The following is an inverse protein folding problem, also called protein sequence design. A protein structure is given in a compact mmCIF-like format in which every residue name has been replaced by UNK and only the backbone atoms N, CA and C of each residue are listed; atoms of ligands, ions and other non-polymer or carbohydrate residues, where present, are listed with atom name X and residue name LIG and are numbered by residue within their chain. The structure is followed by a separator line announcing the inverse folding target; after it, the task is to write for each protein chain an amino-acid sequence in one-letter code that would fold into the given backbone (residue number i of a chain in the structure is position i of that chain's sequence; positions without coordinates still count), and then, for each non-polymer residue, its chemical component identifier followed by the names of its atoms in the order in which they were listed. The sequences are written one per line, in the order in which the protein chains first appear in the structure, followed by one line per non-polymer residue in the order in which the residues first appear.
data_IF_627700504445
#
_entry.id   IF_627700504445
#
_cell.length_a   1.000
_cell.length_b   1.000
_cell.length_c   1.000
_cell.angle_alpha   90.00
_cell.angle_beta   90.00
_cell.angle_gamma   90.00
#
_symmetry.space_group_name_H-M   'P 1'
#
loop_
_entity.id
_entity.type
_entity.pdbx_description
1 polymer ?
#
# COMPACT_ATOMS: atom_id res chain seq x y z
N UNK A 1 11.19 -15.83 24.95
CA UNK A 1 10.32 -16.14 24.54
C UNK A 1 10.01 -14.56 23.53
N UNK A 2 8.92 -15.64 22.39
CA UNK A 2 9.02 -14.65 20.61
C UNK A 2 7.60 -13.84 21.47
N UNK A 3 7.44 -12.20 20.87
CA UNK A 3 6.61 -11.81 21.25
C UNK A 3 5.17 -12.70 20.56
N UNK A 4 3.72 -12.57 21.04
CA UNK A 4 2.62 -12.87 20.91
C UNK A 4 2.37 -12.08 19.85
N UNK A 5 1.65 -12.83 18.71
CA UNK A 5 0.73 -12.04 18.20
C UNK A 5 -0.70 -11.61 18.41
N UNK A 6 -1.00 -10.41 17.95
CA UNK A 6 -2.40 -9.78 18.61
C UNK A 6 -3.51 -11.03 18.19
N UNK A 7 -4.57 -11.10 19.11
CA UNK A 7 -5.72 -11.59 18.69
C UNK A 7 -6.93 -11.05 18.29
N UNK A 8 -7.04 -9.31 17.67
CA UNK A 8 -7.79 -8.68 17.34
C UNK A 8 -7.31 -8.94 15.91
N UNK A 9 -8.84 -9.14 15.03
CA UNK A 9 -8.62 -9.72 13.60
C UNK A 9 -7.50 -8.76 13.06
N UNK A 10 -6.71 -9.08 12.29
CA UNK A 10 -5.61 -8.43 11.38
C UNK A 10 -5.84 -8.63 9.87
N UNK A 11 -5.38 -7.90 9.53
CA UNK A 11 -4.75 -7.79 8.36
C UNK A 11 -3.77 -8.31 7.32
N UNK A 12 -3.00 -9.29 8.41
CA UNK A 12 -1.61 -9.31 8.33
C UNK A 12 -1.72 -10.83 7.21
N UNK A 13 -1.26 -10.67 6.22
CA UNK A 13 -1.30 -11.90 4.76
C UNK A 13 -1.02 -12.83 5.66
N UNK A 14 -0.75 -14.24 4.97
CA UNK A 14 -0.03 -15.48 5.48
C UNK A 14 1.08 -15.20 4.29
N UNK A 15 1.97 -16.53 5.39
CA UNK A 15 3.42 -16.51 4.75
C UNK A 15 3.78 -16.97 3.57
N UNK A 16 4.49 -16.36 2.91
CA UNK A 16 4.69 -16.79 1.24
C UNK A 16 4.81 -18.02 1.12
N UNK A 17 3.93 -17.99 0.08
CA UNK A 17 4.83 -19.50 -0.71
C UNK A 17 5.20 -19.52 -1.89
N UNK A 18 6.27 -20.39 -3.04
CA UNK A 18 6.17 -20.04 -4.52
C UNK A 18 5.25 -20.32 -4.99
N UNK A 19 4.15 -21.40 -4.75
CA UNK A 19 3.02 -20.88 -5.60
C UNK A 19 1.94 -19.63 -5.98
N UNK A 20 2.49 -18.39 -4.93
CA UNK A 20 1.95 -17.37 -3.96
C UNK A 20 2.62 -16.35 -5.49
N UNK A 21 3.87 -16.91 -6.30
CA UNK A 21 4.64 -16.01 -7.06
C UNK A 21 3.70 -15.41 -8.18
N UNK A 22 3.68 -14.68 -8.59
CA UNK A 22 3.11 -14.28 -9.99
C UNK A 22 3.83 -13.38 -10.83
N UNK A 23 3.29 -13.39 -12.02
CA UNK A 23 3.90 -12.21 -13.14
C UNK A 23 2.93 -12.06 -14.30
N UNK A 24 2.76 -11.28 -14.99
CA UNK A 24 2.03 -10.95 -16.07
C UNK A 24 1.94 -11.87 -16.87
N UNK A 25 3.37 -12.74 -18.03
CA UNK A 25 3.35 -13.75 -18.43
C UNK A 25 4.20 -14.94 -17.63
N UNK A 26 4.14 -16.22 -18.55
CA UNK A 26 4.46 -17.28 -17.97
C UNK A 26 5.94 -17.51 -17.32
N UNK A 27 6.72 -16.26 -18.49
CA UNK A 27 8.45 -16.50 -17.75
C UNK A 27 8.37 -15.52 -17.11
N UNK A 28 7.67 -14.21 -16.95
CA UNK A 28 7.76 -13.30 -15.48
C UNK A 28 7.15 -14.01 -14.60
N UNK A 29 6.43 -14.72 -14.20
CA UNK A 29 6.07 -15.60 -13.28
C UNK A 29 7.27 -16.84 -12.92
N UNK A 30 7.59 -17.29 -13.95
CA UNK A 30 9.08 -18.20 -13.78
C UNK A 30 10.13 -17.47 -13.12
N UNK A 31 10.50 -16.39 -13.47
CA UNK A 31 11.63 -15.66 -12.81
C UNK A 31 11.36 -15.24 -11.57
N UNK A 32 10.08 -14.71 -11.03
CA UNK A 32 10.13 -14.69 -10.00
C UNK A 32 10.11 -15.56 -8.81
N UNK A 33 9.44 -16.99 -9.56
CA UNK A 33 9.52 -18.62 -9.01
C UNK A 33 10.64 -18.82 -8.55
N UNK A 34 11.73 -18.56 -9.41
CA UNK A 34 13.93 -18.88 -9.24
C UNK A 34 13.95 -17.70 -8.37
N UNK A 35 13.82 -16.56 -7.96
CA UNK A 35 14.25 -15.30 -7.14
C UNK A 35 13.58 -16.28 -5.71
N UNK A 36 12.26 -16.54 -5.68
CA UNK A 36 11.81 -16.62 -4.15
C UNK A 36 12.66 -17.88 -3.96
N UNK A 37 12.97 -18.81 -4.82
CA UNK A 37 13.54 -19.89 -4.30
C UNK A 37 15.45 -19.89 -4.05
N UNK A 38 15.61 -18.65 -4.68
CA UNK A 38 17.48 -18.03 -4.75
C UNK A 38 17.66 -17.04 -3.62
N UNK A 39 16.49 -16.78 -2.74
CA UNK A 39 16.77 -16.16 -1.60
C UNK A 39 16.33 -17.00 -0.25
N UNK A 40 16.42 -16.30 0.93
CA UNK A 40 16.05 -16.75 2.22
C UNK A 40 14.98 -16.65 2.55
N UNK A 41 13.95 -17.17 2.85
CA UNK A 41 12.44 -16.96 3.36
C UNK A 41 12.05 -17.91 4.27
N UNK A 42 12.44 -18.02 5.78
CA UNK A 42 11.31 -18.49 6.86
C UNK A 42 10.15 -17.71 7.36
N UNK A 43 9.78 -17.14 6.81
CA UNK A 43 8.47 -16.04 7.43
C UNK A 43 9.02 -14.65 7.57
N UNK A 44 7.97 -14.11 8.64
CA UNK A 44 8.16 -12.35 8.80
C UNK A 44 9.71 -12.12 9.39
N UNK A 45 9.92 -12.86 10.42
CA UNK A 45 11.38 -12.87 11.14
C UNK A 45 12.51 -13.33 10.76
N UNK A 46 12.22 -13.50 9.33
CA UNK A 46 13.64 -13.76 7.97
C UNK A 46 14.73 -12.95 8.33
N UNK A 47 15.84 -13.37 8.97
CA UNK A 47 17.00 -12.39 8.68
C UNK A 47 17.52 -11.90 7.45
N UNK A 48 17.89 -10.73 7.57
CA UNK A 48 18.59 -10.19 5.77
C UNK A 48 19.80 -10.93 5.63
N UNK A 49 20.18 -11.62 4.80
CA UNK A 49 22.05 -11.98 4.48
C UNK A 49 22.10 -11.24 3.36
N UNK A 50 23.64 -11.69 3.20
CA UNK A 50 24.37 -11.68 2.05
C UNK A 50 24.47 -12.43 0.46
N UNK A 51 23.17 -12.91 0.31
CA UNK A 51 22.70 -14.07 -0.26
C UNK A 51 21.59 -13.35 -0.66
N UNK A 52 20.55 -12.29 -0.11
CA UNK A 52 19.57 -11.73 0.08
C UNK A 52 18.14 -12.31 1.15
N UNK A 53 17.39 -11.98 1.50
CA UNK A 53 16.12 -12.46 2.06
C UNK A 53 14.88 -12.01 1.67
N UNK A 54 13.95 -12.23 1.56
CA UNK A 54 12.72 -11.60 1.14
C UNK A 54 12.26 -11.91 2.48
N UNK A 55 11.58 -10.18 2.62
CA UNK A 55 10.61 -9.59 4.16
C UNK A 55 9.50 -9.29 3.70
N UNK A 56 8.63 -10.65 4.15
CA UNK A 56 7.06 -10.51 3.70
C UNK A 56 6.32 -10.61 5.55
N UNK A 57 5.18 -9.88 5.94
CA UNK A 57 5.02 -8.58 5.23
C UNK A 57 6.36 -7.11 5.27
N UNK A 58 5.90 -6.52 3.91
CA UNK A 58 7.46 -5.92 3.30
C UNK A 58 7.64 -4.56 4.39
N UNK A 59 8.62 -4.25 4.71
CA UNK A 59 9.01 -3.27 5.23
C UNK A 59 8.23 -1.80 5.00
N UNK A 60 7.86 -1.79 4.06
CA UNK A 60 6.73 -0.70 4.20
C UNK A 60 5.93 -0.74 5.41
N UNK A 61 4.95 -1.47 6.06
CA UNK A 61 4.34 -2.38 6.71
C UNK A 61 3.17 -2.70 6.05
N UNK A 62 1.97 -3.35 6.83
CA UNK A 62 0.99 -3.49 6.49
C UNK A 62 -0.08 -2.27 6.19
N UNK A 63 -0.37 -1.94 7.58
CA UNK A 63 -1.08 -0.51 8.14
C UNK A 63 0.28 0.46 8.59
N UNK A 64 0.09 1.36 7.64
CA UNK A 64 1.09 2.50 7.67
C UNK A 64 0.70 4.08 8.11
N UNK A 65 1.00 5.14 7.54
CA UNK A 65 0.85 6.46 7.98
C UNK A 65 -0.65 6.82 7.95
N UNK A 66 -1.30 5.86 7.05
CA UNK A 66 -2.72 6.33 6.81
C UNK A 66 -3.75 5.95 8.35
N UNK A 67 -3.15 5.43 8.83
CA UNK A 67 -4.07 4.68 10.14
C UNK A 67 -5.34 4.51 9.94
N UNK A 68 -6.27 4.36 11.14
CA UNK A 68 -7.59 3.77 10.87
C UNK A 68 -8.59 5.13 11.16
N UNK A 69 -10.01 4.84 10.68
CA UNK A 69 -11.09 5.23 10.78
C UNK A 69 -12.13 4.30 11.56
N UNK A 70 -13.08 5.29 12.72
CA UNK A 70 -13.73 4.68 13.61
C UNK A 70 -15.35 5.21 12.88
N UNK A 71 -15.76 4.43 12.87
CA UNK A 71 -17.15 4.53 13.17
C UNK A 71 -17.93 4.11 14.31
N UNK A 72 -18.15 5.38 15.48
CA UNK A 72 -18.50 4.99 16.69
C UNK A 72 -20.09 4.79 16.70
N UNK A 73 -20.85 5.29 15.89
CA UNK A 73 -22.58 4.69 16.22
C UNK A 73 -22.26 2.87 15.39
N UNK A 74 -22.07 2.62 14.69
CA UNK A 74 -21.62 1.34 14.54
C UNK A 74 -20.74 0.25 14.97
N UNK A 75 -19.99 0.77 16.11
CA UNK A 75 -19.05 0.40 16.42
C UNK A 75 -17.95 -0.64 15.15
N UNK A 76 -17.48 0.54 14.29
CA UNK A 76 -16.83 0.22 12.71
C UNK A 76 -15.53 -0.15 12.56
N UNK A 77 -14.58 -0.09 12.50
CA UNK A 77 -13.37 0.02 12.12
C UNK A 77 -13.10 -0.16 10.83
N UNK A 78 -12.64 0.74 10.15
CA UNK A 78 -12.24 1.08 8.57
C UNK A 78 -10.83 1.17 8.01
N UNK A 79 -9.71 0.34 7.09
CA UNK A 79 -8.42 0.61 7.36
C UNK A 79 -8.48 -0.12 5.98
N UNK A 80 -7.07 0.60 5.94
CA UNK A 80 -6.51 0.30 3.88
C UNK A 80 -5.45 -0.49 5.15
N UNK A 81 -4.59 -1.51 3.41
CA UNK A 81 -4.09 -2.07 4.05
C UNK A 81 -3.38 -2.72 3.21
N UNK A 82 -1.73 -2.81 2.71
CA UNK A 82 -0.79 -2.85 1.45
C UNK A 82 0.03 -3.76 1.99
N UNK A 83 0.36 -4.93 1.30
CA UNK A 83 1.41 -5.75 1.22
C UNK A 83 2.02 -6.36 -0.01
N UNK A 84 3.62 -5.79 0.04
CA UNK A 84 4.49 -6.06 -0.95
C UNK A 84 5.51 -6.50 -0.42
N UNK A 85 6.13 -7.56 -1.00
CA UNK A 85 7.48 -8.08 -0.48
C UNK A 85 8.95 -7.00 -1.40
N UNK A 86 9.75 -7.17 0.25
CA UNK A 86 10.51 -6.97 -0.09
C UNK A 86 11.75 -7.61 -0.62
N UNK A 87 13.04 -7.26 -0.98
CA UNK A 87 14.55 -8.38 -1.51
C UNK A 87 15.40 -7.63 -0.15
N UNK A 88 15.72 -8.20 0.66
CA UNK A 88 16.65 -7.60 1.69
C UNK A 88 17.89 -8.12 1.23
N UNK A 89 19.33 -7.21 0.81
CA UNK A 89 20.29 -7.56 0.72
C UNK A 89 21.46 -6.79 1.68
N UNK A 90 22.21 -7.48 2.35
CA UNK A 90 23.43 -6.96 2.96
C UNK A 90 24.21 -7.18 1.85
N UNK A 91 25.03 -5.71 1.62
CA UNK A 91 26.27 -5.46 0.59
C UNK A 91 27.53 -5.29 1.41
N UNK A 92 28.61 -6.24 1.56
CA UNK A 92 29.73 -5.49 2.06
C UNK A 92 30.44 -4.81 2.09
N UNK A 93 31.25 -4.33 3.28
CA UNK A 93 31.87 -2.97 3.08
C UNK A 93 32.00 -2.66 1.75
N UNK A 94 33.05 -3.65 1.34
CA UNK A 94 34.48 -3.27 0.04
C UNK A 94 33.31 -2.76 -0.94
N UNK A 95 32.12 -3.45 -1.02
CA UNK A 95 31.37 -3.22 -2.03
C UNK A 95 30.81 -2.04 -2.19
N UNK A 96 30.50 -1.51 -0.71
CA UNK A 96 29.83 -0.22 -0.81
C UNK A 96 30.44 1.04 -0.47
N UNK A 97 31.96 0.48 0.22
CA UNK A 97 32.67 1.80 -0.43
C UNK A 97 33.35 2.03 -1.93
N UNK A 98 33.08 1.15 -2.91
CA UNK A 98 33.36 1.02 -3.96
C UNK A 98 32.19 1.43 -5.02
N UNK A 99 31.16 1.16 -4.39
CA UNK A 99 29.64 2.27 -5.05
C UNK A 99 29.85 3.60 -4.43
N UNK A 100 30.57 3.73 -3.26
CA UNK A 100 30.52 5.01 -2.80
C UNK A 100 31.16 5.88 -3.32
N UNK A 101 32.88 5.33 -3.40
CA UNK A 101 33.51 5.71 -4.64
C UNK A 101 32.94 6.28 -6.22
N UNK A 102 32.31 5.50 -6.62
CA UNK A 102 31.59 5.84 -8.14
C UNK A 102 30.49 6.52 -7.82
N UNK A 103 30.78 7.91 -6.70
CA UNK A 103 29.83 9.05 -6.70
C UNK A 103 28.25 8.26 -6.08
N UNK A 104 28.11 7.31 -5.80
CA UNK A 104 26.89 6.98 -5.34
C UNK A 104 26.29 7.28 -4.16
N UNK A 105 25.49 7.59 -3.48
CA UNK A 105 25.41 7.59 -1.74
C UNK A 105 23.70 6.83 -1.30
N UNK A 106 23.42 7.25 -0.28
CA UNK A 106 22.48 6.60 0.75
C UNK A 106 21.16 7.03 -0.29
N UNK A 107 20.54 6.05 -0.62
CA UNK A 107 18.99 6.69 -1.17
C UNK A 107 18.17 5.87 -1.24
N UNK A 108 16.98 6.00 -0.52
CA UNK A 108 15.80 5.59 -0.14
C UNK A 108 15.15 5.05 -1.70
N UNK A 109 15.04 5.85 -2.67
CA UNK A 109 14.77 5.88 -3.60
C UNK A 109 15.43 4.75 -4.63
N UNK A 110 16.69 4.51 -4.71
CA UNK A 110 17.08 3.09 -4.71
C UNK A 110 17.31 2.14 -3.94
N UNK A 111 16.77 2.60 -3.10
CA UNK A 111 17.06 1.64 -1.81
C UNK A 111 18.22 0.80 -0.78
N UNK A 112 19.36 1.90 -1.17
CA UNK A 112 20.44 1.69 -0.61
C UNK A 112 20.47 2.48 0.67
N UNK A 113 20.41 1.87 1.79
CA UNK A 113 21.36 2.46 2.96
C UNK A 113 22.98 2.11 2.90
N UNK A 114 23.64 3.12 3.25
CA UNK A 114 25.03 3.17 3.26
C UNK A 114 25.62 2.61 4.46
N UNK A 115 25.16 2.70 5.85
CA UNK A 115 25.51 1.99 7.06
C UNK A 115 26.87 2.57 7.36
N UNK A 116 27.15 3.57 7.48
CA UNK A 116 28.50 4.02 7.80
C UNK A 116 29.01 3.60 9.35
N UNK A 117 29.94 3.11 9.03
CA UNK A 117 30.93 2.75 10.85
C UNK A 117 30.53 1.38 10.58
N UNK A 118 29.51 0.51 9.76
CA UNK A 118 29.19 -0.91 9.98
C UNK A 118 29.85 -2.15 8.71
N UNK A 119 29.77 -2.83 9.32
CA UNK A 119 30.85 -4.18 8.11
C UNK A 119 30.15 -4.55 7.06
N UNK A 120 28.61 -3.95 7.08
CA UNK A 120 27.49 -3.73 5.42
C UNK A 120 26.55 -2.75 5.59
N UNK A 121 26.48 -2.81 4.17
CA UNK A 121 25.31 -1.56 3.58
C UNK A 121 24.33 -2.41 3.61
N UNK A 122 23.06 -2.01 2.99
CA UNK A 122 21.66 -2.85 3.09
C UNK A 122 20.97 -2.33 1.61
N UNK A 123 20.58 -3.24 0.76
CA UNK A 123 19.47 -2.84 -0.18
C UNK A 123 18.03 -3.67 0.32
N UNK A 124 17.42 -2.32 0.39
CA UNK A 124 16.13 -3.14 0.77
C UNK A 124 14.95 -2.43 -0.80
N UNK A 125 14.34 -3.47 -1.37
CA UNK A 125 14.07 -2.65 -2.84
C UNK A 125 12.54 -3.47 -2.86
N UNK A 126 11.34 -3.15 -3.50
CA UNK A 126 10.25 -3.90 -3.74
C UNK A 126 10.60 -5.60 -4.38
N UNK A 127 10.33 -6.39 -4.18
CA UNK A 127 10.45 -7.82 -5.02
C UNK A 127 9.46 -7.94 -5.71
N UNK A 128 10.25 -7.26 -7.43
CA UNK A 128 9.48 -7.03 -8.55
C UNK A 128 9.94 -7.95 -9.78
N UNK A 129 9.57 -8.20 -10.69
CA UNK A 129 9.89 -8.77 -11.51
C UNK A 129 11.01 -7.66 -12.87
N UNK A 130 11.04 -8.27 -13.44
CA UNK A 130 12.04 -7.37 -14.54
C UNK A 130 11.28 -6.35 -15.13
N UNK A 131 9.93 -6.26 -15.44
CA UNK A 131 8.72 -5.72 -15.90
C UNK A 131 8.34 -4.41 -15.15
N UNK A 132 8.68 -4.39 -13.57
CA UNK A 132 8.56 -3.94 -12.55
C UNK A 132 6.80 -4.12 -11.78
N UNK A 133 6.68 -5.26 -11.49
CA UNK A 133 5.66 -5.56 -11.64
C UNK A 133 5.77 -6.40 -10.19
N UNK A 134 5.29 -6.10 -8.66
CA UNK A 134 5.45 -7.71 -7.70
C UNK A 134 5.12 -8.72 -8.06
N UNK A 135 6.09 -9.50 -7.66
CA UNK A 135 6.55 -11.03 -7.64
C UNK A 135 5.11 -12.06 -6.89
N UNK A 136 4.52 -11.40 -5.93
CA UNK A 136 3.42 -11.73 -5.46
C UNK A 136 2.59 -11.52 -5.74
N UNK A 137 1.43 -12.09 -6.30
CA UNK A 137 -0.07 -12.20 -6.27
C UNK A 137 -0.89 -11.37 -5.85
N UNK A 138 -1.25 -10.70 -6.46
CA UNK A 138 -2.29 -9.66 -6.01
C UNK A 138 -3.53 -9.72 -5.52
N UNK A 139 -4.20 -9.31 -4.67
CA UNK A 139 -4.16 -7.94 -4.39
C UNK A 139 -3.00 -7.57 -3.10
N UNK A 140 -2.42 -6.41 -4.08
CA UNK A 140 -1.49 -5.62 -3.02
C UNK A 140 -1.57 -4.91 -2.11
N UNK A 141 -3.19 -4.69 -1.94
CA UNK A 141 -3.80 -3.31 -1.23
C UNK A 141 -5.18 -3.83 -1.34
N UNK A 142 -5.73 -3.61 0.28
CA UNK A 142 -7.22 -3.85 0.71
C UNK A 142 -7.67 -2.77 1.20
N UNK A 143 -9.26 -2.65 1.22
CA UNK A 143 -10.03 -2.00 2.26
C UNK A 143 -10.67 -2.71 3.27
N UNK A 144 -10.34 -2.83 4.39
CA UNK A 144 -11.34 -3.88 5.26
C UNK A 144 -12.13 -3.03 6.25
N UNK A 145 -13.14 -3.61 6.61
CA UNK A 145 -13.93 -2.74 7.74
C UNK A 145 -14.16 -4.42 8.77
N UNK A 146 -14.07 -3.99 10.12
CA UNK A 146 -13.63 -4.60 11.24
C UNK A 146 -14.75 -4.56 12.38
N UNK A 147 -15.83 -5.39 12.57
CA UNK A 147 -16.74 -4.87 13.71
C UNK A 147 -15.56 -5.09 14.78
N UNK A 148 -15.82 -3.67 15.71
CA UNK A 148 -14.77 -4.14 16.64
C UNK A 148 -15.81 -4.90 18.18
N UNK A 149 -16.75 -4.21 17.83
CA UNK A 149 -16.98 -5.47 19.45
C UNK A 149 -17.66 -6.74 18.93
N UNK A 150 -17.68 -7.27 18.00
CA UNK A 150 -17.49 -8.73 17.83
C UNK A 150 -15.96 -9.39 17.41
N UNK A 151 -15.18 -8.44 17.53
CA UNK A 151 -13.75 -9.32 16.89
C UNK A 151 -14.02 -9.72 15.65
N UNK A 152 -14.22 -9.03 14.46
CA UNK A 152 -14.35 -9.74 13.51
C UNK A 152 -14.17 -9.04 12.41
N UNK A 153 -13.49 -9.49 11.32
CA UNK A 153 -13.68 -9.14 10.04
C UNK A 153 -14.95 -8.72 9.36
N UNK A 154 -15.55 -7.90 8.75
CA UNK A 154 -17.05 -8.04 8.53
C UNK A 154 -17.16 -8.11 6.89
N UNK A 155 -15.82 -7.52 6.08
CA UNK A 155 -15.77 -7.73 4.53
C UNK A 155 -13.74 -6.95 4.11
N UNK A 156 -13.30 -7.85 3.64
CA UNK A 156 -12.36 -7.11 3.11
C UNK A 156 -12.66 -7.23 1.13
N UNK A 157 -12.33 -5.92 0.39
CA UNK A 157 -12.42 -5.85 -0.52
C UNK A 157 -10.66 -5.09 -1.46
N UNK A 158 -10.53 -5.36 -2.71
CA UNK A 158 -9.20 -5.11 -3.31
C UNK A 158 -9.42 -3.34 -3.24
N UNK A 159 -8.68 -2.62 -2.80
CA UNK A 159 -9.03 -1.18 -2.85
C UNK A 159 -7.63 -0.89 -4.40
N UNK A 160 -8.46 -0.19 -4.94
CA UNK A 160 -7.97 0.37 -6.48
C UNK A 160 -7.61 -0.49 -7.44
N UNK A 161 -6.95 -0.23 -8.56
CA UNK A 161 -6.82 -1.01 -9.63
C UNK A 161 -5.05 -0.59 -10.04
N UNK A 162 -4.34 -1.58 -10.93
CA UNK A 162 -3.25 -1.10 -11.60
C UNK A 162 -3.31 -0.64 -12.86
N UNK A 163 -4.72 -0.27 -13.12
CA UNK A 163 -5.03 0.60 -15.00
C UNK A 163 -4.12 1.19 -15.24
N UNK A 164 -3.63 2.37 -14.37
CA UNK A 164 -2.65 3.47 -14.76
C UNK A 164 -0.62 2.81 -14.64
N UNK A 165 -0.48 1.49 -14.10
CA UNK A 165 0.54 1.41 -14.35
C UNK A 165 0.93 0.22 -14.76
N UNK A 166 -0.38 -0.82 -15.23
CA UNK A 166 -0.13 -2.18 -15.68
C UNK A 166 0.49 -2.19 -16.62
N UNK A 167 1.76 -3.35 -16.83
CA UNK A 167 2.26 -3.40 -18.32
C UNK A 167 1.77 -3.79 -18.98
N UNK A 168 1.39 -4.13 -20.54
CA UNK A 168 0.92 -5.19 -21.68
C UNK A 168 -0.88 -4.18 -21.33
N UNK A 169 -1.22 -3.32 -20.47
CA UNK A 169 -2.79 -2.81 -20.26
C UNK A 169 -3.27 -3.61 -19.58
N UNK A 170 -2.71 -4.63 -18.58
CA UNK A 170 -3.98 -5.75 -17.90
C UNK A 170 -3.70 -5.47 -16.49
N UNK A 171 -5.04 -4.48 -16.30
CA UNK A 171 -5.24 -4.15 -14.83
C UNK A 171 -5.55 -5.52 -13.97
N UNK A 172 -5.00 -5.39 -12.52
CA UNK A 172 -5.37 -6.23 -11.79
C UNK A 172 -6.09 -5.48 -10.59
N UNK A 173 -6.96 -5.42 -9.78
CA UNK A 173 -7.75 -5.11 -8.69
C UNK A 173 -6.64 -4.72 -7.56
N UNK A 174 -6.79 -4.08 -6.48
CA UNK A 174 -5.96 -3.92 -4.97
C UNK A 174 -4.82 -3.62 -5.73
N UNK A 175 -4.63 -2.46 -5.54
CA UNK A 175 -3.06 -2.05 -5.63
C UNK A 175 -2.22 -1.42 -4.27
N UNK A 176 -1.17 -1.29 -4.42
CA UNK A 176 -0.41 -0.19 -3.07
C UNK A 176 -0.86 0.76 -2.83
N UNK A 177 -1.48 1.21 -1.49
CA UNK A 177 -1.81 2.28 -0.83
C UNK A 177 -1.16 2.77 0.05
N UNK A 178 -1.17 4.28 0.42
CA UNK A 178 -0.65 4.79 1.24
C UNK A 178 -1.68 6.07 1.52
N UNK A 179 -1.96 6.58 2.86
CA UNK A 179 -2.74 7.41 3.13
C UNK A 179 -4.16 6.45 4.08
N UNK A 180 -4.92 8.03 4.22
CA UNK A 180 -6.25 6.76 5.39
C UNK A 180 -7.75 7.48 4.78
N UNK A 181 -8.71 6.75 5.65
CA UNK A 181 -9.64 6.89 5.23
C UNK A 181 -10.56 7.65 6.06
N UNK A 182 -11.29 8.03 5.99
CA UNK A 182 -12.61 9.09 6.56
C UNK A 182 -13.98 8.36 6.68
N UNK A 183 -14.44 8.30 7.65
CA UNK A 183 -16.26 7.52 8.01
C UNK A 183 -16.88 9.16 8.54
N UNK A 184 -18.13 8.79 7.51
CA UNK A 184 -18.96 9.89 8.25
C UNK A 184 -20.64 8.83 9.20
N UNK A 185 -21.47 9.87 9.93
CA UNK A 185 -22.38 9.33 10.81
C UNK A 185 -23.76 8.55 9.99
N UNK A 186 -23.16 8.86 8.42
CA UNK A 186 -24.41 8.32 7.23
C UNK A 186 -23.68 6.57 6.64
N UNK A 187 -22.82 6.22 7.44
CA UNK A 187 -22.19 4.90 6.68
C UNK A 187 -21.11 4.76 5.50
N UNK A 188 -20.66 6.25 5.84
CA UNK A 188 -19.53 6.08 4.11
C UNK A 188 -18.34 6.49 4.47
N UNK A 189 -17.33 5.69 3.64
CA UNK A 189 -16.07 5.86 3.72
C UNK A 189 -15.59 6.35 2.58
N UNK A 190 -14.47 7.43 2.88
CA UNK A 190 -13.99 8.02 1.79
C UNK A 190 -12.60 8.18 1.65
N UNK A 191 -11.94 7.77 0.71
CA UNK A 191 -10.44 7.22 0.51
C UNK A 191 -9.82 7.80 -0.55
N UNK A 192 -8.57 8.27 -0.67
CA UNK A 192 -8.33 8.12 -2.26
C UNK A 192 -6.84 7.48 -2.09
N UNK A 193 -5.88 6.73 -1.57
CA UNK A 193 -4.74 6.20 -1.33
C UNK A 193 -4.17 5.58 -2.45
N UNK A 194 -4.77 5.23 -3.75
CA UNK A 194 -4.83 4.77 -4.47
C UNK A 194 -3.87 4.96 -5.74
N UNK A 195 -3.24 4.29 -6.32
CA UNK A 195 -1.81 4.64 -7.32
C UNK A 195 -2.53 4.96 -8.54
N UNK A 196 -3.84 4.76 -8.83
CA UNK A 196 -4.96 4.65 -9.43
C UNK A 196 -6.06 6.20 -9.70
N UNK A 197 -5.50 7.10 -8.71
CA UNK A 197 -5.69 8.47 -8.54
C UNK A 197 -7.34 8.69 -8.81
N UNK A 198 -7.74 7.86 -7.78
CA UNK A 198 -9.36 8.14 -7.48
C UNK A 198 -9.66 8.83 -6.19
N UNK A 199 -10.75 9.76 -5.76
CA UNK A 199 -10.67 9.46 -4.33
C UNK A 199 -12.61 8.66 -4.06
N UNK A 200 -12.76 7.55 -3.66
CA UNK A 200 -13.93 6.83 -3.67
C UNK A 200 -14.73 6.91 -2.35
N UNK A 201 -15.95 6.49 -2.56
CA UNK A 201 -17.00 6.72 -1.62
C UNK A 201 -17.50 5.18 -1.16
N UNK A 202 -17.19 4.57 -0.24
CA UNK A 202 -17.32 3.12 0.15
C UNK A 202 -18.70 3.31 1.03
N UNK A 203 -19.60 2.02 0.93
CA UNK A 203 -20.68 1.69 2.12
C UNK A 203 -20.19 1.00 2.88
N UNK A 204 -20.27 1.49 4.22
CA UNK A 204 -19.17 0.93 5.67
C UNK A 204 -19.99 -0.48 5.94
N UNK A 205 -21.29 -0.77 5.85
CA UNK A 205 -21.58 -2.37 5.80
C UNK A 205 -21.25 -3.30 5.11
N UNK A 206 -21.19 -2.94 3.67
CA UNK A 206 -20.82 -4.05 2.51
C UNK A 206 -19.24 -4.04 1.94
N UNK A 207 -19.03 -2.69 2.08
CA UNK A 207 -17.66 -2.66 1.78
C UNK A 207 -17.74 -2.37 0.21
N UNK A 208 -19.32 -1.68 -0.83
CA UNK A 208 -19.50 -1.48 -1.55
C UNK A 208 -18.76 -0.04 -2.34
N UNK A 209 -18.50 -0.06 -3.64
CA UNK A 209 -17.91 1.56 -4.25
C UNK A 209 -18.96 1.37 -4.73
N UNK A 210 -19.83 3.11 -3.96
CA UNK A 210 -20.90 3.87 -4.34
C UNK A 210 -20.29 4.87 -5.37
N UNK A 211 -19.54 5.03 -5.28
CA UNK A 211 -18.61 7.04 -5.76
C UNK A 211 -17.36 6.72 -5.80
N UNK A 212 -16.83 7.55 -7.31
CA UNK A 212 -15.39 7.50 -7.60
C UNK A 212 -15.55 8.75 -8.01
N UNK A 213 -14.20 9.45 -8.18
CA UNK A 213 -13.71 11.13 -9.30
C UNK A 213 -12.56 10.44 -9.26
N UNK A 214 -11.88 10.71 -10.62
CA UNK A 214 -11.04 10.77 -10.97
C UNK A 214 -9.96 12.02 -10.42
N UNK A 215 -8.60 12.13 -10.24
CA UNK A 215 -8.27 13.18 -9.33
C UNK A 215 -6.45 13.08 -10.29
N UNK A 216 -5.65 14.48 -10.45
CA UNK A 216 -4.70 14.62 -10.76
C UNK A 216 -3.55 13.82 -10.41
N UNK A 217 -3.63 13.55 -9.58
CA UNK A 217 -2.48 12.45 -9.04
C UNK A 217 -2.85 12.05 -7.80
N UNK A 218 -2.26 10.87 -7.47
CA UNK A 218 -2.69 9.95 -6.16
C UNK A 218 -2.60 11.04 -4.96
N UNK A 219 -3.88 10.43 -4.08
CA UNK A 219 -4.07 11.44 -2.85
C UNK A 219 -4.03 10.28 -1.83
N UNK A 220 -2.62 10.57 -1.54
CA UNK A 220 -2.04 10.10 -0.26
C UNK A 220 -2.08 10.01 0.77
N UNK A 221 -3.06 11.13 1.21
CA UNK A 221 -3.61 12.24 2.08
C UNK A 221 -5.11 11.93 2.66
N UNK A 222 -5.21 11.70 3.82
CA UNK A 222 -6.79 10.70 4.44
C UNK A 222 -7.56 12.14 4.35
N UNK A 223 -8.71 12.35 3.47
CA UNK A 223 -9.61 12.81 3.38
C UNK A 223 -10.56 13.67 4.56
N UNK A 224 -10.76 14.68 4.31
CA UNK A 224 -11.03 15.94 5.46
C UNK A 224 -12.84 15.97 4.96
N UNK A 225 -13.53 15.99 6.24
CA UNK A 225 -14.92 16.29 5.79
C UNK A 225 -15.63 17.79 7.09
N UNK A 226 -15.97 18.47 5.89
CA UNK A 226 -16.44 19.97 7.26
C UNK A 226 -17.97 20.25 6.48
N UNK A 227 -18.88 21.20 7.34
CA UNK A 227 -19.96 21.91 7.22
C UNK A 227 -19.57 23.40 6.74
N UNK A 228 -19.99 23.69 5.56
CA UNK A 228 -19.90 25.34 5.64
C UNK A 228 -20.84 26.03 6.61
N UNK A 229 -20.57 27.53 6.61
CA UNK A 229 -21.84 28.27 7.45
C UNK A 229 -23.33 28.10 7.31
N UNK A 230 -23.58 27.74 5.59
CA UNK A 230 -24.54 27.32 5.13
C UNK A 230 -25.49 26.04 5.36
N UNK A 231 -24.61 25.20 5.88
CA UNK A 231 -24.98 24.10 6.03
C UNK A 231 -24.82 22.85 5.33
N UNK A 232 -23.94 23.40 3.90
CA UNK A 232 -23.44 22.31 3.11
C UNK A 232 -22.31 21.41 3.36
N UNK A 233 -21.96 20.54 3.83
CA UNK A 233 -21.46 19.40 3.77
C UNK A 233 -20.32 19.35 2.11
N UNK A 234 -18.61 19.32 2.62
CA UNK A 234 -17.96 19.42 1.47
C UNK A 234 -17.03 17.93 2.18
N UNK A 235 -16.41 17.24 1.06
CA UNK A 235 -15.48 16.24 1.11
C UNK A 235 -14.37 16.95 0.64
N UNK A 236 -13.13 17.02 1.38
CA UNK A 236 -11.60 17.71 1.10
C UNK A 236 -10.60 16.19 0.80
N UNK A 237 -9.88 16.66 -0.28
CA UNK A 237 -8.92 15.83 -0.59
C UNK A 237 -7.50 16.39 -1.29
N UNK A 238 -6.24 16.84 -0.57
CA UNK A 238 -4.64 16.80 -1.10
C UNK A 238 -4.29 15.91 -2.65
N UNK A 239 -4.25 15.57 -3.19
CA UNK A 239 -4.08 14.91 -4.37
C UNK A 239 -2.58 15.63 -5.07
N UNK A 240 -1.47 15.25 -3.97
CA UNK A 240 -0.12 15.95 -4.10
C UNK A 240 0.59 14.78 -4.87
N UNK A 241 0.44 13.70 -5.29
CA UNK A 241 0.94 12.41 -5.85
C UNK A 241 2.08 12.45 -5.32
N UNK A 242 2.89 11.39 -5.76
CA UNK A 242 4.01 10.40 -5.08
C UNK A 242 4.97 10.29 -5.93
N UNK A 243 6.07 10.25 -6.36
CA UNK A 243 7.04 10.24 -7.35
C UNK A 243 7.71 8.99 -7.25
N UNK A 244 7.91 8.68 -6.12
CA UNK A 244 8.97 6.95 -5.66
C UNK A 244 7.71 5.88 -6.10
N UNK A 245 6.55 6.15 -5.89
CA UNK A 245 5.24 5.10 -6.52
C UNK A 245 4.95 5.08 -7.31
N UNK A 246 5.08 5.95 -8.12
CA UNK A 246 4.58 6.16 -9.62
C UNK A 246 3.80 7.21 -9.94
N UNK A 247 3.19 7.84 -9.16
CA UNK A 247 2.19 9.32 -9.35
C UNK A 247 3.27 10.66 -10.03
N UNK A 248 2.25 11.19 -10.34
CA UNK A 248 3.05 12.17 -11.17
C UNK A 248 2.74 13.67 -9.68
N UNK A 249 3.53 14.15 -9.77
CA UNK A 249 3.61 15.14 -8.39
C UNK A 249 2.57 16.11 -8.75
N UNK A 250 2.11 16.42 -7.78
CA UNK A 250 1.27 17.62 -7.71
C UNK A 250 0.66 18.97 -6.86
N UNK A 251 -0.18 19.37 -6.71
CA UNK A 251 -0.89 20.59 -5.49
C UNK A 251 -2.06 20.89 -5.13
N UNK A 252 -2.55 20.18 -6.30
CA UNK A 252 -4.56 19.85 -6.07
C UNK A 252 -4.87 20.06 -4.69
N UNK A 253 -6.03 20.83 -4.51
CA UNK A 253 -6.79 20.61 -3.63
C UNK A 253 -7.99 20.25 -3.87
N UNK A 254 -8.80 19.12 -3.89
CA UNK A 254 -9.82 19.12 -4.52
C UNK A 254 -10.98 18.84 -3.33
N UNK A 255 -12.33 19.69 -3.64
CA UNK A 255 -13.13 19.53 -3.29
C UNK A 255 -14.41 18.91 -3.63
N UNK A 256 -15.30 18.03 -2.80
CA UNK A 256 -16.63 17.67 -3.89
C UNK A 256 -17.80 17.68 -2.47
N UNK A 257 -18.93 18.22 -3.51
CA UNK A 257 -20.34 18.03 -2.41
C UNK A 257 -21.30 18.04 -3.38
N UNK A 258 -22.61 17.48 -2.99
CA UNK A 258 -23.74 17.29 -3.45
C UNK A 258 -24.15 18.68 -4.43
N UNK A 259 -24.79 18.84 -5.87
CA UNK A 259 -25.63 19.77 -6.40
C UNK A 259 -26.05 20.56 -5.09
N UNK A 260 -26.75 21.60 -5.21
CA UNK A 260 -27.05 22.53 -4.46
C UNK A 260 -28.35 22.10 -4.72
N UNK A 261 -29.66 22.21 -3.89
CA UNK A 261 -30.93 21.78 -4.40
C UNK A 261 -31.72 22.96 -4.91
N UNK A 262 -31.08 24.19 -5.05
CA UNK A 262 -31.46 24.78 -5.90
C UNK A 262 -30.99 24.84 -7.73
N UNK A 263 -30.36 23.53 -7.82
CA UNK A 263 -29.81 23.36 -9.47
C UNK A 263 -30.07 22.25 -9.83
N UNK A 264 -31.50 21.59 -9.31
CA UNK A 264 -31.84 20.79 -9.41
C UNK A 264 -33.92 20.91 -9.98
#
# INVERSE_FOLDING_TARGET
PTQPYSAFPGVRPSALQERDMWGTTPLDQLWCRIEFRSRDYEGDFTPPSVRGSISYPGQFGIVNWGGVAIDEDRQVLVLNSAAIPNLLRFVPRKEVEEIARKGEKSDHARGLAMQHGTPYGVYVLPFLSPLGIPCSAPPWGNLTAIDIGAQKVMWQRPLGTSADTAPLGIAVPGIFNTGGSTVTRTGLAFIGATMDHYLRAFDVASGKELWRARLPAAANATPATFTTPKGRQIVVVAAGGHEVLGSPSSDYVMAFALPDKATR
#
